data_IF_711672465929
#
_entry.id   IF_711672465929
#
_cell.length_a   1.000
_cell.length_b   1.000
_cell.length_c   1.000
_cell.angle_alpha   90.00
_cell.angle_beta   90.00
_cell.angle_gamma   90.00
#
_symmetry.space_group_name_H-M   'P 1'
#
loop_
_entity.id
_entity.type
_entity.pdbx_description
1 polymer ?
#
# COMPACT_ATOMS: atom_id res chain seq x y z
N UNK A 1 32.06 17.41 -25.09
CA UNK A 1 31.15 16.81 -26.06
C UNK A 1 29.54 17.26 -25.67
N UNK A 2 28.67 17.63 -25.93
CA UNK A 2 27.23 17.88 -25.81
C UNK A 2 26.76 16.24 -25.43
N UNK A 3 26.43 16.16 -24.40
CA UNK A 3 25.40 14.91 -24.10
C UNK A 3 23.85 14.64 -23.96
N UNK A 4 23.78 14.26 -25.27
CA UNK A 4 21.67 13.99 -25.27
C UNK A 4 21.36 13.38 -24.73
N UNK A 5 20.21 13.72 -23.22
CA UNK A 5 20.07 12.82 -22.47
C UNK A 5 17.83 12.73 -22.59
N UNK A 6 18.13 11.69 -22.27
CA UNK A 6 16.75 11.17 -22.47
C UNK A 6 15.97 11.26 -21.16
N UNK A 7 14.87 12.30 -20.33
CA UNK A 7 14.12 12.10 -19.67
C UNK A 7 12.65 11.23 -19.84
N UNK A 8 12.16 10.62 -19.20
CA UNK A 8 10.84 9.60 -18.98
C UNK A 8 9.56 9.98 -18.37
N UNK A 9 8.78 10.24 -18.36
CA UNK A 9 7.91 10.33 -17.76
C UNK A 9 6.68 9.61 -17.83
N UNK A 10 5.57 9.28 -17.32
CA UNK A 10 4.00 8.76 -17.77
C UNK A 10 3.06 8.79 -16.28
N UNK A 11 1.71 9.19 -16.65
CA UNK A 11 1.01 9.19 -16.07
C UNK A 11 -0.13 8.67 -16.30
N UNK A 12 -1.20 8.41 -15.59
CA UNK A 12 -2.67 7.99 -15.79
C UNK A 12 -3.52 9.21 -15.94
N UNK A 13 -4.44 8.75 -16.64
CA UNK A 13 -6.11 9.82 -16.18
C UNK A 13 -6.88 9.86 -15.80
N UNK A 14 -7.39 10.10 -14.82
CA UNK A 14 -8.47 9.48 -13.76
C UNK A 14 -10.19 9.29 -15.09
N UNK A 15 -9.84 10.01 -16.08
CA UNK A 15 -11.18 10.25 -17.24
C UNK A 15 -10.90 10.35 -18.40
N UNK A 16 -11.33 10.29 -19.60
CA UNK A 16 -10.60 10.50 -20.90
C UNK A 16 -12.00 11.37 -21.29
N UNK A 17 -11.79 12.85 -20.58
CA UNK A 17 -11.87 13.75 -21.23
C UNK A 17 -10.45 14.93 -21.30
N UNK A 18 -10.76 16.15 -22.34
CA UNK A 18 -9.86 17.04 -22.47
C UNK A 18 -9.24 17.35 -21.37
N UNK A 19 -10.43 17.95 -20.48
CA UNK A 19 -9.53 18.71 -19.26
C UNK A 19 -8.48 17.62 -18.26
N UNK A 20 -9.18 16.53 -17.88
CA UNK A 20 -7.90 15.74 -17.39
C UNK A 20 -7.05 15.39 -18.16
N UNK A 21 -7.21 15.01 -19.41
CA UNK A 21 -5.55 14.64 -20.33
C UNK A 21 -4.81 15.65 -20.17
N UNK A 22 -5.34 17.14 -20.14
CA UNK A 22 -4.07 18.27 -20.14
C UNK A 22 -3.76 18.30 -19.19
N UNK A 23 -4.48 18.02 -17.75
CA UNK A 23 -3.95 18.53 -16.41
C UNK A 23 -2.62 17.47 -16.01
N UNK A 24 -3.41 16.33 -16.56
CA UNK A 24 -2.24 15.29 -15.62
C UNK A 24 -1.02 15.16 -16.71
N UNK A 25 -0.85 15.81 -18.25
CA UNK A 25 0.02 15.76 -18.94
C UNK A 25 0.74 16.96 -18.32
N UNK A 26 -0.11 18.19 -18.34
CA UNK A 26 0.42 19.18 -17.61
C UNK A 26 1.87 18.69 -16.37
N UNK A 27 0.74 18.68 -15.52
CA UNK A 27 1.71 18.27 -14.31
C UNK A 27 2.97 17.86 -14.45
N UNK A 28 2.52 16.71 -15.54
CA UNK A 28 3.45 15.59 -15.33
C UNK A 28 5.09 16.48 -16.28
N UNK A 29 5.09 16.98 -17.37
CA UNK A 29 5.58 17.77 -17.82
C UNK A 29 6.54 18.91 -16.96
N UNK A 30 5.54 19.63 -16.51
CA UNK A 30 6.08 20.50 -15.05
C UNK A 30 6.82 20.11 -14.12
N UNK A 31 6.77 19.01 -13.90
CA UNK A 31 7.41 18.32 -12.66
C UNK A 31 9.14 17.62 -13.36
N UNK A 32 8.63 17.09 -14.99
CA UNK A 32 10.36 16.67 -15.31
C UNK A 32 10.91 17.96 -15.94
N UNK A 33 10.62 18.97 -16.01
CA UNK A 33 11.25 20.30 -15.96
C UNK A 33 11.80 20.84 -14.66
N UNK A 34 10.76 20.73 -13.67
CA UNK A 34 11.54 21.71 -12.28
C UNK A 34 12.44 20.16 -11.54
N UNK A 35 12.30 19.02 -11.51
CA UNK A 35 12.95 18.10 -11.10
C UNK A 35 14.16 18.24 -11.87
N UNK A 36 14.38 18.64 -13.04
CA UNK A 36 15.22 18.30 -13.96
C UNK A 36 16.50 19.45 -14.04
N UNK A 37 15.81 20.52 -13.79
CA UNK A 37 16.43 22.21 -13.93
C UNK A 37 16.06 22.06 -15.19
N UNK A 38 15.34 21.69 -16.52
CA UNK A 38 15.32 22.07 -17.89
C UNK A 38 14.73 23.39 -18.22
N UNK A 39 15.25 24.21 -19.21
CA UNK A 39 14.91 25.29 -19.81
C UNK A 39 13.96 24.75 -20.96
N UNK A 40 13.15 25.31 -21.51
CA UNK A 40 12.69 25.24 -22.74
C UNK A 40 13.90 24.99 -23.84
N UNK A 41 14.39 26.20 -23.91
CA UNK A 41 16.09 26.01 -24.97
C UNK A 41 16.73 24.92 -24.74
N UNK A 42 16.92 23.87 -23.66
CA UNK A 42 17.58 22.91 -23.98
C UNK A 42 17.03 21.36 -24.22
N UNK A 43 15.68 21.52 -24.59
CA UNK A 43 14.51 20.71 -24.81
C UNK A 43 15.34 20.55 -26.66
N UNK A 44 15.55 19.50 -26.93
CA UNK A 44 15.53 18.79 -28.30
C UNK A 44 14.76 18.56 -29.17
N UNK A 45 13.32 17.79 -28.05
CA UNK A 45 12.36 16.96 -28.68
C UNK A 45 11.23 16.57 -27.29
N UNK A 46 10.16 16.42 -27.24
CA UNK A 46 9.35 15.59 -27.07
C UNK A 46 8.54 14.70 -27.65
N UNK A 47 8.30 13.48 -27.03
CA UNK A 47 7.70 12.11 -27.88
C UNK A 47 6.67 12.04 -26.77
N UNK A 48 5.39 12.17 -26.92
CA UNK A 48 4.29 11.60 -26.31
C UNK A 48 3.38 10.02 -26.65
N UNK A 49 3.30 9.38 -26.29
CA UNK A 49 2.66 8.01 -26.57
C UNK A 49 1.28 8.01 -25.87
N UNK A 50 0.13 7.49 -26.24
CA UNK A 50 -1.13 7.27 -25.61
C UNK A 50 -1.79 6.13 -25.84
N UNK A 51 -2.46 5.24 -24.66
CA UNK A 51 -2.81 3.72 -24.74
C UNK A 51 -4.25 4.29 -25.50
N UNK A 52 -5.04 2.98 -26.45
CA UNK A 52 -5.80 3.34 -26.98
C UNK A 52 -7.13 4.55 -26.85
N UNK A 53 -7.09 3.86 -25.17
CA UNK A 53 -8.14 4.69 -25.11
C UNK A 53 -7.99 6.33 -24.17
N UNK A 54 -7.11 6.88 -24.68
CA UNK A 54 -6.59 7.83 -24.71
C UNK A 54 -7.01 9.00 -25.84
N UNK A 55 -8.74 9.21 -26.01
CA UNK A 55 -9.12 9.68 -27.53
C UNK A 55 -9.91 11.33 -27.36
N UNK A 56 -9.67 11.97 -26.05
CA UNK A 56 -10.31 12.95 -25.81
C UNK A 56 -9.75 14.36 -26.10
N UNK A 57 -8.23 14.50 -26.55
CA UNK A 57 -7.59 15.38 -26.90
C UNK A 57 -6.15 14.96 -26.95
N UNK A 58 -5.34 15.49 -27.87
CA UNK A 58 -4.22 15.26 -27.67
C UNK A 58 -3.37 15.79 -26.59
N UNK A 59 -1.89 14.69 -25.41
CA UNK A 59 -1.51 14.81 -25.00
C UNK A 59 -0.11 16.10 -24.99
N UNK A 60 0.30 16.52 -26.50
CA UNK A 60 1.51 17.67 -26.92
C UNK A 60 0.19 18.73 -26.54
N UNK A 61 -0.65 19.27 -26.95
CA UNK A 61 -1.33 20.38 -26.33
C UNK A 61 -0.91 20.56 -24.96
N UNK A 62 -0.42 19.87 -23.83
CA UNK A 62 -0.40 20.29 -22.85
C UNK A 62 0.79 21.24 -22.67
N UNK A 63 1.80 20.74 -23.13
CA UNK A 63 3.15 21.20 -23.50
C UNK A 63 3.19 22.63 -24.55
N UNK A 64 2.15 23.01 -25.50
CA UNK A 64 2.02 24.22 -25.79
C UNK A 64 1.49 25.15 -24.93
N UNK A 65 0.63 24.27 -24.14
CA UNK A 65 -0.24 25.26 -23.10
C UNK A 65 0.84 25.68 -22.09
N UNK A 66 2.03 25.31 -21.87
CA UNK A 66 3.16 25.79 -20.94
C UNK A 66 4.09 26.29 -21.22
N UNK A 67 3.32 26.92 -22.94
CA UNK A 67 4.85 27.49 -23.42
C UNK A 67 6.04 26.61 -24.22
N UNK A 68 5.97 25.74 -24.49
CA UNK A 68 6.80 24.63 -25.20
C UNK A 68 6.45 24.86 -26.34
N UNK A 69 6.56 26.51 -27.20
CA UNK A 69 5.69 26.60 -28.60
C UNK A 69 6.48 26.23 -29.83
N UNK A 70 8.09 26.17 -29.30
CA UNK A 70 9.54 26.23 -30.52
C UNK A 70 9.84 24.92 -30.25
N UNK A 71 9.60 23.86 -29.36
CA UNK A 71 9.81 22.58 -29.29
C UNK A 71 9.20 21.35 -30.37
N UNK A 72 10.05 20.99 -30.75
CA UNK A 72 9.55 19.59 -31.93
C UNK A 72 8.78 18.51 -31.03
N UNK A 73 7.62 18.18 -31.26
CA UNK A 73 6.48 17.77 -30.64
C UNK A 73 6.14 16.27 -31.45
N UNK A 74 6.11 14.80 -31.02
CA UNK A 74 5.33 13.69 -32.01
C UNK A 74 5.08 13.21 -31.02
N UNK A 75 3.58 12.77 -31.78
CA UNK A 75 2.49 12.12 -31.05
C UNK A 75 2.53 10.71 -31.61
N UNK A 76 1.86 9.59 -30.80
CA UNK A 76 1.97 8.17 -31.28
C UNK A 76 1.24 7.36 -30.17
N UNK A 77 0.29 6.64 -30.60
CA UNK A 77 -0.78 5.57 -30.05
C UNK A 77 0.02 4.43 -29.77
N UNK A 78 0.08 3.99 -29.09
CA UNK A 78 0.79 2.70 -28.27
C UNK A 78 -0.17 1.42 -29.09
N UNK A 79 0.63 0.03 -28.95
CA UNK A 79 -0.36 -1.01 -29.23
C UNK A 79 -1.08 -1.14 -27.92
N UNK A 80 -2.22 -2.03 -28.05
CA UNK A 80 -2.76 -2.55 -26.92
C UNK A 80 -2.27 -3.79 -26.44
N UNK A 81 -2.47 -3.76 -24.88
CA UNK A 81 -1.39 -4.80 -24.62
C UNK A 81 -2.43 -5.26 -23.37
N UNK A 82 -2.81 -6.04 -23.01
CA UNK A 82 -3.46 -6.79 -21.94
C UNK A 82 -2.93 -7.11 -20.61
N UNK A 83 -3.75 -6.10 -19.68
CA UNK A 83 -3.05 -5.81 -18.35
C UNK A 83 -1.99 -4.65 -18.18
N UNK A 84 -2.11 -4.09 -19.34
CA UNK A 84 -1.02 -2.64 -19.30
C UNK A 84 -2.40 -1.65 -18.83
N UNK A 85 -1.82 -0.67 -17.59
CA UNK A 85 -2.37 0.62 -17.14
C UNK A 85 -3.42 1.22 -18.69
N UNK A 86 -4.35 1.45 -18.20
CA UNK A 86 -5.61 2.83 -18.54
C UNK A 86 -5.19 3.97 -18.79
N UNK A 87 -5.68 4.53 -19.74
CA UNK A 87 -5.22 5.88 -19.69
C UNK A 87 -4.15 6.55 -19.53
N UNK A 88 -3.62 5.74 -19.76
CA UNK A 88 -2.22 6.39 -20.30
C UNK A 88 -1.33 6.80 -20.74
N UNK A 89 -0.92 8.14 -20.40
CA UNK A 89 0.00 8.88 -21.35
C UNK A 89 1.56 8.64 -20.70
N UNK A 90 2.41 8.60 -22.03
CA UNK A 90 3.49 8.36 -21.41
C UNK A 90 4.42 9.58 -22.50
N UNK A 91 6.01 10.06 -22.26
CA UNK A 91 6.85 10.78 -22.66
C UNK A 91 7.97 10.65 -22.76
N UNK A 92 8.74 10.82 -23.69
CA UNK A 92 10.49 11.11 -23.84
C UNK A 92 10.74 12.27 -24.06
N UNK A 93 11.37 13.12 -23.32
CA UNK A 93 11.70 14.43 -23.47
C UNK A 93 13.73 14.34 -23.55
N UNK A 94 13.61 14.72 -24.78
CA UNK A 94 15.38 14.46 -25.32
C UNK A 94 15.98 15.95 -24.78
N UNK A 95 16.78 15.92 -24.36
CA UNK A 95 17.56 17.31 -23.42
C UNK A 95 18.96 17.29 -24.17
N UNK A 96 19.95 18.44 -24.31
CA UNK A 96 21.09 18.97 -24.31
C UNK A 96 21.18 19.95 -23.09
N UNK A 97 21.78 19.78 -21.85
CA UNK A 97 22.12 20.65 -20.88
C UNK A 97 23.16 20.22 -20.28
N UNK A 98 24.44 18.99 -20.78
CA UNK A 98 25.41 18.89 -20.51
C UNK A 98 25.09 17.72 -19.16
N UNK A 99 24.21 17.30 -18.33
CA UNK A 99 24.07 16.67 -17.55
C UNK A 99 24.61 15.14 -17.90
N UNK A 100 24.60 14.35 -16.64
CA UNK A 100 25.12 12.98 -16.69
C UNK A 100 24.00 12.17 -16.43
N UNK A 101 23.60 11.14 -17.23
CA UNK A 101 22.64 10.30 -17.29
C UNK A 101 21.93 9.89 -16.07
N UNK A 102 23.15 9.18 -14.92
CA UNK A 102 22.60 8.70 -14.03
C UNK A 102 22.03 9.58 -13.00
N UNK A 103 22.40 11.40 -13.37
CA UNK A 103 21.39 12.64 -12.43
C UNK A 103 20.32 12.72 -12.71
N UNK A 104 19.81 11.77 -13.62
CA UNK A 104 18.25 12.10 -14.57
C UNK A 104 17.35 11.46 -13.67
N UNK A 105 16.04 12.33 -13.11
CA UNK A 105 15.05 12.15 -12.56
C UNK A 105 13.37 11.62 -13.66
N UNK A 106 13.77 10.45 -13.85
CA UNK A 106 12.75 10.18 -14.51
C UNK A 106 10.83 10.71 -13.84
N UNK A 107 9.91 10.71 -14.35
CA UNK A 107 8.66 11.43 -13.70
C UNK A 107 7.36 10.25 -13.70
N UNK A 108 6.99 9.51 -13.19
CA UNK A 108 6.23 8.60 -12.79
C UNK A 108 4.89 8.99 -12.38
N UNK A 109 3.81 8.98 -12.12
CA UNK A 109 2.63 9.55 -11.60
C UNK A 109 1.24 8.43 -11.75
N UNK A 110 0.59 8.36 -10.05
CA UNK A 110 -0.30 7.77 -10.32
C UNK A 110 -0.27 6.32 -10.72
N UNK A 111 -1.35 5.49 -11.67
CA UNK A 111 -0.93 4.55 -12.57
C UNK A 111 -0.03 4.06 -12.59
N UNK A 112 0.43 4.92 -13.46
CA UNK A 112 2.27 4.70 -13.77
C UNK A 112 3.23 5.02 -13.06
N UNK A 113 3.24 4.94 -11.92
CA UNK A 113 3.88 4.86 -10.85
C UNK A 113 5.06 3.05 -11.03
N UNK A 114 3.83 2.33 -11.41
CA UNK A 114 4.44 0.75 -11.62
C UNK A 114 4.84 0.58 -12.70
N UNK A 115 5.18 0.72 -13.46
CA UNK A 115 6.15 0.81 -14.85
C UNK A 115 7.54 0.86 -14.51
N UNK A 116 8.14 1.42 -13.71
CA UNK A 116 9.30 1.67 -13.87
C UNK A 116 9.63 1.32 -12.46
N UNK A 117 9.58 0.28 -11.68
CA UNK A 117 9.78 0.44 -10.39
C UNK A 117 11.56 0.83 -10.05
N UNK A 118 12.18 0.78 -10.95
CA UNK A 118 13.66 0.68 -10.93
C UNK A 118 14.28 2.46 -11.67
N UNK A 119 13.25 2.67 -11.87
CA UNK A 119 13.41 4.49 -12.37
C UNK A 119 12.75 5.53 -11.73
N UNK A 120 11.42 5.19 -11.27
CA UNK A 120 10.44 5.93 -10.29
C UNK A 120 12.21 5.87 -9.03
N UNK A 121 12.33 7.07 -9.11
CA UNK A 121 13.02 7.07 -7.68
C UNK A 121 11.46 7.36 -6.87
N UNK A 122 10.72 6.54 -6.12
CA UNK A 122 9.96 6.14 -5.02
C UNK A 122 10.41 7.57 -4.20
N UNK A 123 10.11 8.19 -4.24
CA UNK A 123 9.57 9.26 -3.00
C UNK A 123 10.27 8.63 -1.54
N UNK A 124 11.43 8.90 -1.64
CA UNK A 124 12.57 7.24 -1.09
C UNK A 124 11.56 7.36 0.83
N UNK A 125 10.93 6.51 0.39
CA UNK A 125 10.17 5.71 1.23
C UNK A 125 10.77 4.66 1.83
N UNK A 126 11.71 4.29 1.19
CA UNK A 126 12.67 3.38 1.14
C UNK A 126 12.78 2.98 2.74
N UNK A 127 12.95 3.60 3.62
CA UNK A 127 12.79 3.25 5.33
C UNK A 127 11.54 3.54 6.16
N UNK A 128 10.58 4.53 5.39
CA UNK A 128 9.36 4.63 6.03
C UNK A 128 8.22 3.51 5.96
N UNK A 129 8.19 3.54 7.94
CA UNK A 129 7.74 2.24 8.72
C UNK A 129 6.44 3.03 9.19
N UNK A 130 5.10 2.55 8.18
CA UNK A 130 3.55 3.16 8.66
C UNK A 130 3.10 1.92 9.57
N UNK A 131 2.44 1.98 10.66
CA UNK A 131 1.87 1.36 11.66
C UNK A 131 0.27 1.80 11.64
N UNK A 132 -0.34 0.70 10.80
CA UNK A 132 -1.61 0.85 11.04
C UNK A 132 -3.07 0.03 11.70
N UNK A 133 -3.04 0.66 13.27
CA UNK A 133 -4.02 -0.36 14.14
C UNK A 133 -5.23 -0.06 14.31
N UNK A 134 -5.98 -1.13 15.06
CA UNK A 134 -7.69 -0.35 15.33
C UNK A 134 -8.41 -2.37 15.32
N UNK A 135 -9.64 -2.15 15.70
CA UNK A 135 -10.57 -3.16 15.75
C UNK A 135 -10.67 -4.13 14.75
N UNK A 136 -11.19 -4.96 14.68
CA UNK A 136 -11.72 -6.35 13.51
C UNK A 136 -12.73 -5.44 12.58
N UNK A 137 -12.53 -5.77 11.62
CA UNK A 137 -13.63 -5.29 10.28
C UNK A 137 -13.55 -3.35 10.17
N UNK A 138 -12.81 -2.64 10.39
CA UNK A 138 -12.62 -1.16 10.70
C UNK A 138 -11.44 -0.94 9.46
N UNK A 139 -11.72 -2.20 8.21
CA UNK A 139 -11.04 -1.52 7.23
C UNK A 139 -9.23 -1.53 6.76
N UNK A 140 -8.45 -1.85 7.94
CA UNK A 140 -7.59 -1.94 8.03
C UNK A 140 -6.54 -2.36 7.01
N UNK A 141 -7.24 -3.13 6.46
CA UNK A 141 -5.88 -4.17 5.64
C UNK A 141 -6.10 -3.46 4.27
N UNK A 142 -7.71 -3.88 3.87
CA UNK A 142 -7.83 -2.84 2.55
C UNK A 142 -6.85 -1.78 2.44
N UNK A 143 -7.01 -0.67 3.50
CA UNK A 143 -6.30 0.82 3.19
C UNK A 143 -5.04 0.87 3.53
N UNK A 144 -4.62 -0.41 4.12
CA UNK A 144 -2.87 -0.98 4.50
C UNK A 144 -2.51 -1.06 2.57
N UNK A 145 -3.07 -2.06 2.16
CA UNK A 145 -2.87 -2.36 0.70
C UNK A 145 -2.65 -0.99 -0.01
N UNK A 146 -3.91 -0.24 0.25
CA UNK A 146 -3.96 0.74 -0.63
C UNK A 146 -3.26 1.81 -0.03
N UNK A 147 -2.29 2.09 0.43
CA UNK A 147 -1.22 3.10 0.81
C UNK A 147 -0.26 2.30 0.64
N UNK A 148 0.25 1.35 0.88
CA UNK A 148 1.39 0.46 0.68
C UNK A 148 1.61 0.46 -1.11
N UNK A 149 0.75 0.31 -1.73
CA UNK A 149 0.86 0.46 -3.21
C UNK A 149 0.80 1.53 -3.66
N UNK A 150 0.09 2.65 -3.17
CA UNK A 150 0.45 4.11 -3.69
C UNK A 150 2.04 4.45 -3.44
N UNK A 151 2.48 4.16 -2.53
CA UNK A 151 3.51 4.88 -1.87
C UNK A 151 4.89 3.69 -2.44
N UNK A 152 4.62 2.69 -2.81
CA UNK A 152 5.56 1.81 -3.32
C UNK A 152 6.26 1.40 -1.84
N UNK A 153 5.71 0.87 -1.08
CA UNK A 153 6.40 0.12 0.13
C UNK A 153 5.98 -1.26 0.04
N UNK A 154 6.20 -2.17 1.06
CA UNK A 154 5.85 -3.58 1.18
C UNK A 154 4.74 -3.41 1.88
N UNK A 155 3.70 -4.51 2.12
CA UNK A 155 2.41 -4.37 2.91
C UNK A 155 2.83 -5.53 4.03
N UNK A 156 2.46 -5.83 5.00
CA UNK A 156 2.75 -7.07 5.93
C UNK A 156 0.96 -7.13 6.59
N UNK A 157 0.02 -7.87 6.51
CA UNK A 157 -0.87 -7.80 7.39
C UNK A 157 -0.23 -9.17 8.66
N UNK A 158 0.01 -8.10 9.70
CA UNK A 158 0.26 -9.44 10.67
C UNK A 158 -0.68 -10.59 11.31
N UNK A 159 -1.95 -10.37 11.19
CA UNK A 159 -2.85 -10.76 11.76
C UNK A 159 -2.48 -12.91 10.37
N UNK A 160 -2.38 -12.40 9.59
CA UNK A 160 -2.14 -13.57 8.63
C UNK A 160 -0.81 -14.04 9.26
N UNK A 161 0.20 -13.82 9.89
CA UNK A 161 1.37 -14.52 11.01
C UNK A 161 0.69 -15.68 11.82
N UNK A 162 -0.53 -15.12 12.68
CA UNK A 162 -0.65 -15.90 14.03
C UNK A 162 -1.95 -16.23 13.25
N UNK A 163 -2.22 -16.08 12.53
CA UNK A 163 -3.46 -17.74 12.08
C UNK A 163 -2.54 -18.41 10.75
N UNK A 164 -1.01 -18.14 10.21
CA UNK A 164 -0.50 -19.21 10.02
C UNK A 164 -0.36 -20.47 10.71
N UNK A 165 0.51 -19.41 12.66
CA UNK A 165 0.41 -20.44 13.94
C UNK A 165 -0.45 -21.19 13.67
N UNK A 166 -2.28 -20.65 13.77
CA UNK A 166 -3.23 -21.01 14.30
C UNK A 166 -3.84 -22.31 13.29
N UNK A 167 -3.44 -21.92 11.95
CA UNK A 167 -3.72 -22.65 11.24
C UNK A 167 -2.90 -24.14 11.04
N UNK A 168 -1.60 -23.79 11.34
CA UNK A 168 -0.54 -24.74 10.79
C UNK A 168 -0.73 -25.89 12.76
N UNK A 169 -0.99 -25.36 13.75
CA UNK A 169 -1.64 -26.10 15.15
C UNK A 169 -2.62 -27.25 14.59
N UNK A 170 -3.90 -26.12 14.49
CA UNK A 170 -4.95 -26.98 13.80
C UNK A 170 -4.70 -28.48 13.12
N UNK A 171 -3.68 -27.99 11.75
CA UNK A 171 -3.99 -29.37 10.94
C UNK A 171 -3.23 -30.21 11.72
N UNK A 172 -2.01 -30.09 12.59
CA UNK A 172 -1.48 -31.01 13.42
C UNK A 172 -1.93 -31.44 14.56
N UNK A 173 -3.18 -31.04 14.74
CA UNK A 173 -3.62 -31.70 15.83
C UNK A 173 -3.16 -31.05 17.01
N UNK A 174 -2.74 -29.83 17.17
CA UNK A 174 -1.85 -29.39 18.16
C UNK A 174 -2.74 -28.50 19.20
N UNK A 175 -2.68 -28.85 20.17
CA UNK A 175 -4.00 -28.30 21.76
C UNK A 175 -3.53 -27.10 21.40
N UNK A 176 -4.41 -25.77 21.08
CA UNK A 176 -4.57 -24.35 20.94
C UNK A 176 -4.19 -23.85 22.67
N UNK A 177 -4.40 -24.81 23.65
CA UNK A 177 -3.81 -24.52 25.37
C UNK A 177 -2.71 -24.67 25.63
N UNK A 178 -1.61 -25.28 24.69
CA UNK A 178 -0.39 -25.83 24.45
C UNK A 178 0.60 -24.33 24.42
N UNK A 179 0.58 -23.52 25.00
CA UNK A 179 1.33 -22.15 25.08
C UNK A 179 2.77 -22.51 24.45
N UNK A 180 3.62 -23.31 25.16
CA UNK A 180 4.94 -23.72 24.90
C UNK A 180 5.08 -24.25 23.00
N UNK A 181 3.97 -25.45 23.08
CA UNK A 181 4.03 -25.96 22.26
C UNK A 181 3.77 -25.37 20.73
N UNK A 182 2.99 -24.21 21.06
CA UNK A 182 2.59 -23.42 20.01
C UNK A 182 3.55 -22.32 19.66
N UNK A 183 4.16 -21.89 20.88
CA UNK A 183 5.23 -20.90 20.47
C UNK A 183 6.89 -21.93 19.98
N UNK A 184 6.91 -22.92 20.34
CA UNK A 184 8.05 -23.81 19.67
C UNK A 184 8.09 -23.77 17.85
N UNK A 185 6.76 -24.09 17.73
CA UNK A 185 6.20 -24.24 15.90
C UNK A 185 6.55 -22.54 15.41
N UNK A 186 6.29 -21.38 16.17
CA UNK A 186 5.93 -20.04 15.85
C UNK A 186 7.70 -20.02 15.43
N UNK A 187 8.67 -20.86 16.04
CA UNK A 187 10.17 -20.38 15.73
C UNK A 187 10.44 -21.19 14.78
N UNK A 188 9.92 -22.15 14.45
CA UNK A 188 9.93 -23.01 13.45
C UNK A 188 9.58 -22.85 12.00
N UNK A 189 8.74 -22.01 11.89
CA UNK A 189 8.26 -21.47 11.05
C UNK A 189 8.94 -20.28 10.30
N UNK A 190 9.41 -20.43 9.05
CA UNK A 190 10.22 -19.28 8.10
C UNK A 190 9.07 -18.10 7.46
N UNK A 191 8.51 -16.84 8.12
CA UNK A 191 7.87 -16.16 7.18
C UNK A 191 8.56 -15.11 6.30
N UNK A 192 8.15 -14.61 5.10
CA UNK A 192 8.82 -13.59 4.54
C UNK A 192 7.68 -13.00 3.10
N UNK A 193 7.98 -12.03 2.93
CA UNK A 193 7.21 -11.62 1.83
C UNK A 193 7.84 -11.81 0.26
N UNK A 194 7.08 -12.39 -0.80
CA UNK A 194 7.02 -12.49 -2.19
C UNK A 194 7.45 -10.37 -2.46
N UNK A 195 8.03 -10.87 -3.61
CA UNK A 195 8.37 -9.16 -4.89
C UNK A 195 6.49 -8.69 -4.57
N UNK A 196 5.70 -9.35 -4.51
CA UNK A 196 4.54 -8.59 -4.66
C UNK A 196 3.43 -8.30 -3.50
N UNK A 197 4.42 -8.71 -2.16
CA UNK A 197 4.20 -8.56 -0.53
C UNK A 197 2.79 -9.35 -0.49
N UNK A 198 3.15 -10.65 -0.94
CA UNK A 198 2.23 -11.79 -0.16
C UNK A 198 3.49 -12.80 0.69
N UNK A 199 2.59 -12.60 1.86
CA UNK A 199 2.81 -13.19 3.25
C UNK A 199 3.61 -14.67 2.78
N UNK A 200 4.51 -15.47 2.76
CA UNK A 200 4.85 -16.68 2.41
C UNK A 200 5.28 -17.38 3.76
N UNK A 201 4.98 -18.97 4.01
CA UNK A 201 5.65 -19.92 4.87
C UNK A 201 6.31 -20.83 4.42
N UNK A 202 7.49 -20.69 4.62
CA UNK A 202 8.74 -21.66 4.74
C UNK A 202 8.66 -21.80 2.36
N UNK A 203 8.82 -20.46 2.16
CA UNK A 203 8.48 -20.23 0.45
C UNK A 203 7.04 -20.54 -0.12
N UNK A 204 6.34 -20.80 0.64
CA UNK A 204 5.02 -20.86 -0.02
C UNK A 204 4.00 -20.06 0.47
N UNK A 205 3.19 -19.00 -0.54
CA UNK A 205 2.12 -18.04 -0.46
C UNK A 205 0.81 -18.76 0.38
N UNK A 206 0.58 -18.31 1.52
CA UNK A 206 -0.84 -18.51 2.05
C UNK A 206 -1.64 -18.37 1.62
N UNK A 207 -2.75 -18.84 1.74
CA UNK A 207 -3.97 -18.63 0.78
C UNK A 207 -5.18 -18.85 1.89
N UNK A 208 -6.21 -18.75 1.26
CA UNK A 208 -7.54 -19.13 2.26
C UNK A 208 -7.53 -20.13 3.27
N UNK A 209 -6.61 -20.90 3.62
CA UNK A 209 -6.50 -21.53 4.41
C UNK A 209 -6.19 -21.59 6.17
N UNK A 210 -5.39 -20.45 6.19
CA UNK A 210 -5.20 -19.11 7.22
C UNK A 210 -6.90 -18.49 7.84
N UNK A 211 -7.62 -18.49 6.78
CA UNK A 211 -8.97 -17.25 6.84
C UNK A 211 -10.00 -18.17 7.16
N UNK A 212 -10.09 -19.47 7.35
CA UNK A 212 -11.23 -20.28 7.65
C UNK A 212 -12.11 -20.23 9.04
N UNK A 213 -13.46 -20.06 8.78
CA UNK A 213 -14.06 -19.72 10.57
C UNK A 213 -13.15 -20.29 11.38
N UNK A 214 -12.76 -21.78 11.55
CA UNK A 214 -12.44 -22.52 12.51
C UNK A 214 -10.63 -21.54 13.27
N UNK A 215 -10.02 -21.00 12.17
CA UNK A 215 -8.71 -20.40 12.85
C UNK A 215 -9.72 -19.04 13.14
N UNK A 216 -10.19 -18.10 12.02
CA UNK A 216 -10.61 -16.86 12.76
C UNK A 216 -11.18 -17.02 13.77
N UNK A 217 -12.03 -17.87 14.44
CA UNK A 217 -12.50 -17.82 16.40
C UNK A 217 -11.17 -18.52 17.23
N UNK A 218 -10.39 -18.92 16.27
CA UNK A 218 -8.98 -19.50 17.35
C UNK A 218 -7.80 -18.36 17.74
N UNK A 219 -7.70 -18.17 16.64
CA UNK A 219 -6.41 -17.18 16.62
C UNK A 219 -6.29 -15.75 17.81
N UNK A 220 -7.39 -15.58 18.18
CA UNK A 220 -7.60 -14.66 19.39
C UNK A 220 -6.56 -15.39 20.42
N UNK A 221 -7.21 -16.65 20.86
CA UNK A 221 -6.85 -17.40 21.90
C UNK A 221 -5.23 -17.46 21.76
N UNK A 222 -4.61 -18.05 20.32
CA UNK A 222 -3.38 -18.41 20.47
C UNK A 222 -2.20 -17.04 20.32
N UNK A 223 -3.14 -15.92 20.16
CA UNK A 223 -2.31 -14.85 20.03
C UNK A 223 -2.15 -13.50 21.38
N UNK A 224 -2.52 -14.15 22.47
CA UNK A 224 -2.71 -13.78 23.34
C UNK A 224 -1.90 -14.07 24.11
N UNK A 225 -0.55 -15.70 24.29
CA UNK A 225 0.42 -16.32 24.84
C UNK A 225 1.61 -14.80 24.79
N UNK A 226 2.06 -14.68 25.89
CA UNK A 226 3.23 -13.99 25.51
C UNK A 226 4.13 -14.59 24.71
N UNK A 227 4.86 -15.73 25.15
CA UNK A 227 6.14 -16.05 24.71
C UNK A 227 6.27 -16.57 23.41
N UNK A 228 4.88 -16.71 22.55
CA UNK A 228 4.31 -16.91 20.53
C UNK A 228 4.28 -15.49 20.32
N UNK A 229 4.03 -14.37 21.10
CA UNK A 229 3.90 -13.24 20.58
C UNK A 229 5.53 -12.73 20.25
N UNK A 230 6.12 -12.51 21.45
CA UNK A 230 7.81 -12.18 21.14
C UNK A 230 8.06 -13.23 19.95
N UNK A 231 8.37 -14.11 19.91
CA UNK A 231 8.64 -14.80 18.94
C UNK A 231 7.94 -14.13 17.31
N UNK A 232 6.92 -14.01 17.43
CA UNK A 232 6.26 -13.41 16.20
C UNK A 232 6.37 -11.79 15.95
N UNK A 233 6.73 -11.53 17.33
CA UNK A 233 6.91 -9.45 17.03
C UNK A 233 8.09 -9.96 16.58
N UNK A 234 9.48 -10.70 16.72
CA UNK A 234 10.88 -10.47 16.60
C UNK A 234 10.95 -10.56 14.82
N UNK A 235 10.24 -12.07 14.36
CA UNK A 235 9.74 -11.29 12.97
C UNK A 235 9.48 -10.96 12.21
N UNK A 236 8.07 -10.06 12.76
CA UNK A 236 7.82 -8.92 12.13
C UNK A 236 9.29 -7.72 11.99
N UNK A 237 9.60 -7.61 12.96
CA UNK A 237 10.51 -6.87 13.18
C UNK A 237 11.55 -6.64 12.06
N UNK A 238 11.95 -7.87 12.15
CA UNK A 238 13.47 -8.66 11.44
C UNK A 238 12.46 -8.37 9.70
N UNK A 239 10.74 -8.28 9.11
CA UNK A 239 10.64 -8.01 7.87
C UNK A 239 10.39 -6.96 7.64
N UNK A 240 10.12 -5.75 9.17
CA UNK A 240 10.36 -4.45 8.75
C UNK A 240 11.60 -3.77 8.31
N UNK A 241 12.72 -4.23 8.82
CA UNK A 241 14.05 -3.69 8.53
C UNK A 241 14.81 -3.81 7.30
N UNK A 242 13.42 -4.84 6.15
CA UNK A 242 14.51 -4.88 4.89
C UNK A 242 14.01 -3.48 4.52
N UNK A 243 13.85 -2.73 4.54
CA UNK A 243 12.83 -1.44 3.95
C UNK A 243 11.43 -1.26 4.03
N UNK A 244 10.94 0.39 3.73
CA UNK A 244 10.04 0.62 4.15
C UNK A 244 8.93 -0.12 3.79
N UNK A 245 7.89 -0.18 4.65
CA UNK A 245 6.55 -1.42 4.94
C UNK A 245 5.27 -0.17 5.50
N UNK A 246 4.17 -1.39 5.20
CA UNK A 246 3.26 -0.41 5.92
C UNK A 246 2.35 -2.12 6.57
N UNK A 247 2.42 -1.93 7.89
CA UNK A 247 1.90 -2.81 8.83
C UNK A 247 0.86 -2.66 9.32
N UNK A 248 -0.16 -3.81 8.95
CA UNK A 248 -1.48 -3.29 9.81
C UNK A 248 -1.28 -4.91 10.92
N UNK A 249 -2.39 -4.13 12.09
CA UNK A 249 -2.28 -5.05 12.99
C UNK A 249 -3.41 -4.55 14.00
N UNK A 250 -3.05 -4.56 15.27
CA UNK A 250 -3.37 -4.27 16.81
C UNK A 250 -2.68 -3.85 17.80
N UNK A 251 -1.69 -3.66 18.00
CA UNK A 251 -0.36 -3.44 18.21
C UNK A 251 1.18 -3.41 17.72
N UNK A 252 0.59 -2.71 16.57
CA UNK A 252 2.06 -2.68 15.39
C UNK A 252 2.60 -0.83 16.12
N UNK A 253 2.16 -0.35 16.36
CA UNK A 253 2.62 1.19 16.55
C UNK A 253 2.90 1.07 18.30
N UNK A 254 2.08 0.10 19.06
CA UNK A 254 2.57 0.26 20.54
C UNK A 254 3.27 -0.93 21.21
N UNK A 255 3.64 -1.85 20.20
CA UNK A 255 4.58 -2.91 20.43
C UNK A 255 5.59 -3.12 19.48
N UNK A 256 4.85 -3.01 18.10
CA UNK A 256 5.88 -3.62 16.80
C UNK A 256 6.68 -3.17 16.69
N UNK A 257 6.76 -1.84 16.46
CA UNK A 257 7.06 -0.29 15.42
C UNK A 257 6.88 0.69 16.56
N UNK A 258 7.50 0.55 17.56
CA UNK A 258 6.91 1.71 18.51
C UNK A 258 7.69 3.33 18.16
N UNK A 259 8.74 3.42 17.10
CA UNK A 259 9.26 4.07 16.46
C UNK A 259 8.74 4.43 15.40
N UNK A 260 7.98 3.46 14.46
CA UNK A 260 7.55 4.08 13.46
C UNK A 260 7.34 5.58 13.29
N UNK A 261 7.69 6.31 12.11
CA UNK A 261 7.22 7.76 12.09
C UNK A 261 5.55 8.22 11.75
N UNK A 262 5.03 7.53 11.40
CA UNK A 262 3.88 7.53 11.19
C UNK A 262 2.89 6.49 11.83
N UNK A 263 1.82 6.53 12.83
CA UNK A 263 0.62 5.52 13.43
C UNK A 263 -0.64 6.10 13.10
N UNK A 264 -1.15 5.22 12.67
CA UNK A 264 -2.39 5.65 12.06
C UNK A 264 -2.88 4.39 13.03
N UNK A 265 -4.78 4.83 13.64
CA UNK A 265 -5.34 4.04 14.80
C UNK A 265 -6.69 4.13 14.25
N UNK A 266 -7.27 2.93 13.11
CA UNK A 266 -8.09 3.35 12.52
C UNK A 266 -9.37 2.71 13.22
N UNK A 267 -10.89 3.87 13.58
CA UNK A 267 -11.85 3.24 13.88
C UNK A 267 -13.08 3.07 13.44
N UNK A 268 -14.52 2.33 13.90
CA UNK A 268 -15.12 2.42 13.22
C UNK A 268 -16.61 2.10 14.11
N UNK A 269 -18.05 2.45 13.66
CA UNK A 269 -18.96 2.01 14.34
C UNK A 269 -19.10 0.49 14.33
N UNK A 270 -19.05 -0.52 15.70
CA UNK A 270 -19.46 -2.02 15.34
C UNK A 270 -20.32 -2.29 14.65
N UNK A 271 -21.47 -1.71 14.23
CA UNK A 271 -22.26 -2.13 13.14
C UNK A 271 -21.97 -1.95 11.90
N UNK A 272 -21.54 -0.92 11.74
CA UNK A 272 -20.57 -0.83 10.53
C UNK A 272 -19.61 -1.90 9.62
N UNK A 273 -18.70 -1.94 11.09
CA UNK A 273 -17.95 -3.32 10.89
C UNK A 273 -18.44 -4.52 10.85
N UNK A 274 -19.47 -4.62 11.36
CA UNK A 274 -20.43 -6.01 11.28
C UNK A 274 -20.77 -5.94 9.58
N UNK A 275 -21.56 -4.81 9.50
CA UNK A 275 -22.11 -4.85 7.87
C UNK A 275 -20.96 -5.35 7.02
N UNK A 276 -20.17 -4.45 7.39
CA UNK A 276 -18.95 -4.70 6.00
C UNK A 276 -18.62 -6.34 5.84
N UNK A 277 -18.15 -6.79 7.49
CA UNK A 277 -17.99 -8.18 7.57
C UNK A 277 -19.11 -9.15 7.05
N UNK A 278 -20.08 -8.66 6.96
CA UNK A 278 -21.22 -9.45 6.51
C UNK A 278 -21.58 -9.43 5.33
N UNK A 279 -21.11 -8.76 4.34
CA UNK A 279 -20.80 -8.10 2.74
C UNK A 279 -19.69 -9.57 2.49
N UNK A 280 -18.31 -9.30 3.23
CA UNK A 280 -17.53 -10.37 3.12
C UNK A 280 -17.75 -11.84 3.45
N UNK A 281 -18.52 -12.19 4.26
CA UNK A 281 -18.92 -13.55 4.34
C UNK A 281 -20.09 -14.21 3.35
N UNK A 282 -21.20 -12.93 2.96
CA UNK A 282 -21.55 -13.73 2.39
C UNK A 282 -21.32 -13.80 0.72
N UNK A 283 -19.82 -12.90 0.75
CA UNK A 283 -19.09 -12.91 -1.04
C UNK A 283 -18.38 -14.47 -0.97
N UNK A 284 -18.38 -14.79 0.63
CA UNK A 284 -17.96 -16.49 0.51
C UNK A 284 -18.73 -17.58 0.86
N UNK A 285 -19.84 -17.44 0.46
CA UNK A 285 -21.18 -18.43 0.20
C UNK A 285 -21.77 -18.51 1.91
N UNK A 286 -21.49 -17.77 3.00
CA UNK A 286 -21.73 -18.07 4.34
C UNK A 286 -23.03 -16.75 4.14
N UNK A 287 -24.16 -18.08 5.08
CA UNK A 287 -25.35 -17.43 5.30
C UNK A 287 -24.90 -17.11 6.89
N UNK A 288 -24.91 -15.80 7.37
CA UNK A 288 -25.46 -15.31 8.80
C UNK A 288 -25.68 -14.18 9.30
N UNK A 289 -26.94 -14.18 10.29
CA UNK A 289 -27.22 -12.90 10.83
C UNK A 289 -26.38 -11.54 10.91
N UNK A 290 -26.76 -10.65 10.61
CA UNK A 290 -25.79 -9.19 11.47
C UNK A 290 -25.84 -8.83 13.10
N UNK A 291 -26.97 -9.35 13.43
CA UNK A 291 -27.08 -9.40 14.62
C UNK A 291 -25.73 -10.82 15.48
N UNK A 292 -25.68 -11.69 14.95
CA UNK A 292 -24.52 -12.79 15.39
C UNK A 292 -22.81 -12.25 15.11
N UNK A 293 -23.33 -11.54 13.85
CA UNK A 293 -21.99 -10.83 13.12
C UNK A 293 -21.40 -10.01 14.30
N UNK A 294 -22.19 -8.99 14.67
CA UNK A 294 -22.03 -7.50 15.95
C UNK A 294 -21.75 -8.36 17.34
N UNK A 295 -21.73 -9.26 17.73
CA UNK A 295 -21.55 -10.03 18.80
C UNK A 295 -20.21 -10.75 18.67
N UNK A 296 -20.05 -10.95 17.46
CA UNK A 296 -18.82 -11.94 17.37
C UNK A 296 -17.95 -10.75 17.51
N UNK A 297 -17.86 -10.03 16.21
CA UNK A 297 -17.08 -8.46 16.47
C UNK A 297 -16.69 -8.18 18.21
N UNK A 298 -17.46 -7.81 18.77
CA UNK A 298 -17.23 -7.14 20.04
C UNK A 298 -17.28 -7.67 21.59
N UNK A 299 -17.27 -9.10 21.10
CA UNK A 299 -16.70 -10.26 21.75
C UNK A 299 -14.99 -10.11 21.25
N UNK A 300 -14.83 -10.23 20.13
CA UNK A 300 -13.34 -10.12 19.62
C UNK A 300 -12.70 -8.88 20.21
N UNK A 301 -13.57 -7.93 19.70
CA UNK A 301 -12.56 -6.21 20.43
C UNK A 301 -12.58 -6.39 21.81
N UNK A 302 -13.66 -6.99 22.62
CA UNK A 302 -13.39 -7.00 24.04
C UNK A 302 -12.03 -7.89 24.74
N UNK A 303 -11.94 -9.23 23.74
CA UNK A 303 -10.56 -9.76 24.21
C UNK A 303 -9.50 -9.24 23.67
N UNK A 304 -9.60 -8.39 22.87
CA UNK A 304 -8.47 -7.89 22.36
C UNK A 304 -7.84 -6.94 22.81
N UNK A 305 -8.79 -5.94 23.51
CA UNK A 305 -8.77 -5.08 24.43
C UNK A 305 -8.39 -5.49 25.71
N UNK A 306 -8.30 -6.20 26.18
CA UNK A 306 -8.80 -6.40 27.76
C UNK A 306 -7.39 -7.92 28.53
N UNK A 307 -6.91 -7.94 26.90
CA UNK A 307 -5.37 -9.46 26.83
C UNK A 307 -4.46 -8.46 27.70
N UNK A 308 -3.72 -9.57 28.87
CA UNK A 308 -2.76 -8.68 29.47
C UNK A 308 -2.12 -8.42 28.70
N UNK A 309 -1.47 -8.85 27.51
CA UNK A 309 -0.25 -8.76 26.56
C UNK A 309 -0.57 -8.08 25.59
N UNK A 310 0.39 -6.25 25.49
CA UNK A 310 -0.38 -6.16 24.16
C UNK A 310 -1.61 -5.66 24.11
N UNK A 311 -2.92 -4.85 25.12
CA UNK A 311 -4.16 -4.78 24.52
C UNK A 311 -3.78 -3.80 23.09
N UNK A 312 -4.97 -4.01 22.69
CA UNK A 312 -5.65 -2.98 21.57
C UNK A 312 -5.97 -1.57 21.90
N UNK A 313 -4.69 -0.73 22.04
CA UNK A 313 -5.03 0.74 21.95
C UNK A 313 -4.05 1.67 21.31
N UNK A 314 -4.67 2.76 20.58
CA UNK A 314 -4.12 3.61 20.45
C UNK A 314 -2.68 4.02 20.66
N UNK A 315 -1.56 3.80 20.32
CA UNK A 315 -0.23 4.57 20.39
C UNK A 315 -0.81 6.10 20.84
N UNK A 316 -0.04 6.81 22.39
CA UNK A 316 0.11 8.04 21.93
C UNK A 316 0.28 8.87 21.38
N UNK A 317 0.99 8.62 20.39
CA UNK A 317 1.56 9.17 19.35
C UNK A 317 0.28 9.22 17.82
N UNK A 318 0.08 7.86 17.97
CA UNK A 318 -1.07 8.30 16.82
C UNK A 318 -2.04 8.18 16.37
N UNK A 319 -2.25 9.21 15.22
CA UNK A 319 -3.90 9.70 14.60
C UNK A 319 -4.89 8.46 14.41
N UNK A 320 -5.64 8.95 15.36
CA UNK A 320 -7.42 8.38 15.16
C UNK A 320 -7.90 8.59 13.98
N UNK A 321 -8.18 7.62 13.17
CA UNK A 321 -9.05 8.20 11.95
C UNK A 321 -10.10 7.29 12.19
N UNK A 322 -11.61 8.05 12.03
CA UNK A 322 -13.23 7.28 12.07
C UNK A 322 -12.98 6.93 10.60
N UNK A 323 -13.30 5.96 10.23
CA UNK A 323 -13.54 5.51 8.80
C UNK A 323 -15.03 5.03 8.65
N UNK A 324 -16.04 5.29 9.85
CA UNK A 324 -17.66 5.37 9.62
C UNK A 324 -18.29 6.02 8.84
N UNK A 325 -19.25 5.18 7.44
CA UNK A 325 -19.35 5.83 6.54
C UNK A 325 -18.49 6.59 5.37
N UNK A 326 -17.13 6.08 5.25
CA UNK A 326 -16.49 6.16 4.86
C UNK A 326 -16.10 5.37 3.62
N UNK A 327 -15.77 5.87 2.40
CA UNK A 327 -15.29 5.12 1.05
C UNK A 327 -13.76 4.73 1.63
N UNK A 328 -13.23 3.86 1.00
CA UNK A 328 -11.65 3.29 1.17
C UNK A 328 -11.36 4.28 0.37
N UNK A 329 -11.29 4.81 -0.85
CA UNK A 329 -10.31 5.94 -1.45
C UNK A 329 -10.35 6.86 -0.74
N UNK A 330 -11.15 7.47 -0.07
CA UNK A 330 -11.24 9.26 1.15
C UNK A 330 -10.63 8.76 2.39
N UNK A 331 -10.61 7.26 2.90
CA UNK A 331 -10.26 7.00 3.94
C UNK A 331 -8.35 7.03 3.58
N UNK A 332 -8.12 6.12 2.28
CA UNK A 332 -6.77 6.25 1.94
C UNK A 332 -6.18 7.59 1.59
N UNK A 333 -6.51 8.82 0.91
CA UNK A 333 -6.12 10.21 1.04
C UNK A 333 -5.99 10.58 2.13
N UNK A 334 -7.02 10.39 2.80
CA UNK A 334 -6.64 11.63 4.28
C UNK A 334 -5.53 10.78 4.57
N UNK A 335 -5.01 9.58 4.72
CA UNK A 335 -3.98 8.99 5.31
C UNK A 335 -3.19 9.56 5.11
N UNK A 336 -2.80 9.59 3.25
CA UNK A 336 -1.67 9.67 2.66
C UNK A 336 -1.63 10.91 3.09
N UNK A 337 -2.07 12.11 3.22
CA UNK A 337 -2.12 13.64 3.63
C UNK A 337 -1.62 13.40 5.23
N UNK A 338 -1.79 12.78 6.28
CA UNK A 338 -1.76 13.04 7.53
C UNK A 338 0.19 12.51 7.07
N UNK A 339 0.44 10.90 6.41
CA UNK A 339 1.59 10.97 6.07
C UNK A 339 2.81 12.12 5.89
N UNK A 340 2.11 12.97 4.56
CA UNK A 340 2.39 13.80 3.97
C UNK A 340 3.51 14.87 5.50
N UNK A 341 2.14 15.48 5.60
CA UNK A 341 2.36 16.14 7.02
C UNK A 341 3.21 15.63 8.03
N UNK A 342 3.27 14.78 8.01
CA UNK A 342 4.58 13.95 9.18
C UNK A 342 5.58 13.69 8.82
N UNK A 343 6.03 13.87 7.21
CA UNK A 343 7.31 13.89 6.77
C UNK A 343 8.00 14.79 6.87
N UNK A 344 7.68 15.98 6.51
CA UNK A 344 7.81 17.39 6.90
C UNK A 344 8.38 17.98 7.87
N UNK A 345 7.78 17.58 8.84
CA UNK A 345 8.19 17.44 10.35
C UNK A 345 9.43 16.49 10.77
N UNK A 346 9.87 15.80 10.06
CA UNK A 346 11.11 14.76 10.15
C UNK A 346 12.20 15.20 9.62
#
# INVERSE_FOLDING_TARGET
MNIIIAIRGATTCEQNTRAHILEATTEMLALIMKENAVRESEIVNIIFTATPDINAAFPAEAARAIGLSAVPLLGAQEIEVVGAPRLCVRVVVFVDNGRHRDSVKHIYLRGAVGLRPDLVGVQTFGMLNVAIDGPAGAGKSTVAKGIALRMGLRYLDTGAMYRAVTWLALSQGVDLQDAAILSRLAREMIFDLNADSQLTLDGRVLGNEIRTPLVNVSVSLVSSYEELREVIVEKQRKLALRGGIVMDGRDIGTTVLKDAPVKIFLVADPRERARRRLVELRALGHDVDLEAVVLQIEQRDYFDSHRAVSPLRPASDAVIVDTTNLEVEMVISHILDIIARKKDAI
#
